data_IF_898397105286
#
_entry.id   IF_898397105286
#
_cell.length_a   1.000
_cell.length_b   1.000
_cell.length_c   1.000
_cell.angle_alpha   90.00
_cell.angle_beta   90.00
_cell.angle_gamma   90.00
#
_symmetry.space_group_name_H-M   'P 1'
#
loop_
_entity.id
_entity.type
_entity.pdbx_description
1 polymer ?
#
# COMPACT_ATOMS: atom_id res chain seq x y z
N UNK A 1 7.30 -14.77 -12.07
CA UNK A 1 6.50 -13.67 -12.68
C UNK A 1 6.95 -13.95 -14.32
N UNK A 2 6.22 -13.37 -15.34
CA UNK A 2 6.88 -13.60 -16.74
C UNK A 2 7.62 -12.22 -17.01
N UNK A 3 8.62 -12.60 -17.76
CA UNK A 3 9.88 -11.64 -18.00
C UNK A 3 9.71 -10.02 -18.49
N UNK A 4 8.49 -10.07 -19.24
CA UNK A 4 8.17 -8.50 -19.94
C UNK A 4 7.38 -7.87 -18.10
N UNK A 5 6.85 -8.50 -17.39
CA UNK A 5 6.14 -8.31 -15.55
C UNK A 5 7.32 -7.94 -14.79
N UNK A 6 8.43 -8.19 -15.22
CA UNK A 6 9.99 -8.31 -14.34
C UNK A 6 10.32 -6.89 -15.30
N UNK A 7 10.19 -6.84 -16.46
CA UNK A 7 10.79 -5.41 -17.28
C UNK A 7 10.01 -4.20 -16.88
N UNK A 8 8.49 -4.21 -17.10
CA UNK A 8 7.83 -3.24 -16.44
C UNK A 8 8.07 -2.69 -14.76
N UNK A 9 8.34 -3.49 -13.77
CA UNK A 9 8.39 -3.34 -12.95
C UNK A 9 9.70 -2.71 -12.43
N UNK A 10 10.77 -2.97 -13.13
CA UNK A 10 11.56 -2.15 -13.14
C UNK A 10 11.98 -1.15 -13.58
N UNK A 11 11.18 -0.83 -15.05
CA UNK A 11 11.03 0.74 -16.05
C UNK A 11 10.21 1.17 -14.53
N UNK A 12 8.66 0.78 -14.02
CA UNK A 12 8.25 1.37 -13.15
C UNK A 12 9.00 2.10 -11.80
N UNK A 13 10.17 0.90 -10.98
CA UNK A 13 10.69 1.03 -10.55
C UNK A 13 12.31 2.67 -10.28
N UNK A 14 12.82 2.28 -11.52
CA UNK A 14 13.58 4.16 -12.20
C UNK A 14 12.42 5.20 -12.06
N UNK A 15 11.35 4.76 -12.78
CA UNK A 15 10.21 6.05 -13.13
C UNK A 15 10.87 6.79 -11.44
N UNK A 16 9.91 5.82 -10.74
CA UNK A 16 9.36 6.38 -8.91
C UNK A 16 11.17 7.30 -8.19
N UNK A 17 11.82 6.60 -8.74
CA UNK A 17 13.73 7.10 -8.25
C UNK A 17 13.88 7.91 -8.86
N UNK A 18 13.63 8.34 -10.46
CA UNK A 18 14.10 9.35 -11.01
C UNK A 18 13.10 10.64 -10.55
N UNK A 19 12.27 10.20 -10.65
CA UNK A 19 10.92 11.62 -10.34
C UNK A 19 9.71 11.43 -9.32
N UNK A 20 10.99 11.53 -8.06
CA UNK A 20 10.17 11.41 -6.20
C UNK A 20 9.64 12.34 -6.37
N UNK A 21 10.05 13.89 -6.37
CA UNK A 21 9.15 14.64 -6.39
C UNK A 21 8.33 15.52 -7.15
N UNK A 22 8.33 15.27 -8.40
CA UNK A 22 6.53 15.67 -9.35
C UNK A 22 6.18 13.91 -8.86
N UNK A 23 6.25 12.94 -8.68
CA UNK A 23 5.09 12.27 -8.43
C UNK A 23 4.80 12.05 -6.56
N UNK A 24 5.19 12.94 -6.22
CA UNK A 24 4.88 13.23 -4.75
C UNK A 24 3.63 14.49 -4.18
N UNK A 25 4.24 15.72 -5.05
CA UNK A 25 3.84 16.76 -5.49
C UNK A 25 1.84 16.38 -6.06
N UNK A 26 2.03 15.46 -7.39
CA UNK A 26 0.79 15.49 -8.19
C UNK A 26 -0.30 14.30 -6.69
N UNK A 27 0.35 13.54 -5.98
CA UNK A 27 -0.45 12.79 -5.26
C UNK A 27 -0.88 13.77 -4.14
N UNK A 28 -0.22 14.78 -3.73
CA UNK A 28 -0.64 15.75 -2.85
C UNK A 28 -1.61 16.98 -3.50
N UNK A 29 -1.76 17.42 -4.61
CA UNK A 29 -1.90 18.43 -5.55
C UNK A 29 -3.30 17.84 -6.21
N UNK A 30 -3.67 16.34 -5.79
CA UNK A 30 -4.64 15.38 -6.62
C UNK A 30 -6.34 16.04 -5.50
N UNK A 31 -5.24 16.16 -4.05
CA UNK A 31 -6.35 16.22 -2.90
C UNK A 31 -7.36 15.06 -2.85
N UNK A 32 -7.15 13.82 -3.46
CA UNK A 32 -8.19 12.78 -3.84
C UNK A 32 -8.56 12.49 -2.18
N UNK A 33 -7.49 12.11 -1.05
CA UNK A 33 -7.66 11.45 -0.11
C UNK A 33 -7.34 12.00 1.29
N UNK A 34 -8.68 12.58 1.87
CA UNK A 34 -8.95 13.28 3.22
C UNK A 34 -9.83 12.86 4.05
N UNK A 35 -10.51 13.89 4.48
CA UNK A 35 -11.85 13.26 5.88
C UNK A 35 -11.26 12.39 6.65
N UNK A 36 -12.35 11.53 6.91
CA UNK A 36 -12.04 10.31 7.78
C UNK A 36 -10.88 9.43 7.79
N UNK A 37 -10.39 9.04 6.22
CA UNK A 37 -9.73 8.24 5.88
C UNK A 37 -8.04 8.35 6.53
N UNK A 38 -8.17 9.63 6.28
CA UNK A 38 -6.69 10.00 7.28
C UNK A 38 -6.56 10.53 8.95
N UNK A 39 -7.88 10.78 9.14
CA UNK A 39 -7.93 10.47 10.68
C UNK A 39 -8.00 9.63 11.20
N UNK A 40 -8.74 8.44 10.65
CA UNK A 40 -8.54 7.11 11.43
C UNK A 40 -7.17 6.12 10.91
N UNK A 41 -6.36 6.57 9.66
CA UNK A 41 -5.21 6.24 9.26
C UNK A 41 -4.02 6.58 10.52
N UNK A 42 -4.20 7.95 10.61
CA UNK A 42 -2.86 8.89 11.63
C UNK A 42 -2.92 7.83 13.01
N UNK A 43 -4.29 7.77 13.53
CA UNK A 43 -4.38 7.94 14.98
C UNK A 43 -4.09 6.13 14.72
N UNK A 44 -4.40 4.92 13.75
CA UNK A 44 -4.23 3.88 14.16
C UNK A 44 -2.06 3.54 14.03
N UNK A 45 -1.96 4.41 13.18
CA UNK A 45 -0.55 4.62 13.25
C UNK A 45 0.73 5.21 14.03
N UNK A 46 -0.18 5.81 14.82
CA UNK A 46 0.33 6.41 16.27
C UNK A 46 0.34 5.73 17.33
N UNK A 47 -0.03 4.00 16.94
CA UNK A 47 -0.61 3.04 17.86
C UNK A 47 0.71 1.72 17.76
N UNK A 48 1.28 2.07 17.05
CA UNK A 48 2.44 1.24 16.39
C UNK A 48 3.65 1.35 17.24
N UNK A 49 3.88 -0.15 17.52
CA UNK A 49 4.97 -0.08 18.76
C UNK A 49 4.62 -0.51 20.12
N UNK A 50 3.53 -0.24 19.90
CA UNK A 50 2.25 -0.73 21.32
C UNK A 50 1.27 -2.32 21.26
N UNK A 51 1.17 -2.35 22.39
CA UNK A 51 0.09 -3.60 22.49
C UNK A 51 -0.78 -3.36 21.07
N UNK A 52 -1.66 -4.29 20.73
CA UNK A 52 -2.46 -4.55 19.88
C UNK A 52 -3.82 -4.48 20.37
N UNK A 53 -4.57 -3.66 20.24
CA UNK A 53 -5.21 -3.46 21.81
C UNK A 53 -6.72 -3.29 20.63
N UNK A 54 -7.75 -3.86 21.27
CA UNK A 54 -9.26 -3.52 20.39
C UNK A 54 -9.51 -2.16 19.83
N UNK A 55 -9.19 -1.30 20.48
CA UNK A 55 -9.32 0.14 20.13
C UNK A 55 -8.40 0.25 18.62
N UNK A 56 -7.10 -0.13 18.69
CA UNK A 56 -6.58 -0.54 17.38
C UNK A 56 -6.77 -0.71 16.60
N UNK A 57 -7.42 -1.95 16.63
CA UNK A 57 -8.13 -2.96 15.30
C UNK A 57 -9.17 -2.36 14.98
N UNK A 58 -10.16 -1.80 16.23
CA UNK A 58 -11.18 -0.91 15.63
C UNK A 58 -11.23 0.36 14.30
N UNK A 59 -9.80 1.19 15.13
CA UNK A 59 -9.20 2.27 13.75
C UNK A 59 -8.76 1.69 12.71
N UNK A 60 -7.82 0.63 13.08
CA UNK A 60 -7.76 0.04 10.76
C UNK A 60 -8.95 -0.89 10.20
N UNK A 61 -10.09 -1.33 11.11
CA UNK A 61 -11.01 -1.94 10.36
C UNK A 61 -11.87 -0.13 9.79
N UNK A 62 -12.22 0.77 10.63
CA UNK A 62 -12.56 1.97 10.37
C UNK A 62 -11.79 2.50 9.16
N UNK A 63 -10.10 2.30 8.69
CA UNK A 63 -9.41 3.14 7.85
C UNK A 63 -9.91 2.49 6.73
N UNK A 64 -10.09 1.05 6.97
CA UNK A 64 -10.32 0.10 5.24
C UNK A 64 -11.34 0.02 4.95
N UNK A 65 -12.58 0.74 6.08
CA UNK A 65 -14.06 0.77 5.42
C UNK A 65 -13.77 2.36 4.82
N UNK A 66 -13.74 3.21 5.17
CA UNK A 66 -13.54 4.55 4.61
C UNK A 66 -12.25 4.59 3.41
N UNK A 67 -11.51 3.43 3.19
CA UNK A 67 -10.88 3.39 1.84
C UNK A 67 -12.18 2.67 1.09
N UNK A 68 -12.53 2.48 1.23
CA UNK A 68 -13.65 1.72 0.30
C UNK A 68 -13.81 0.43 -0.03
N UNK A 69 -13.07 -0.05 0.97
CA UNK A 69 -13.40 -1.84 1.60
C UNK A 69 -14.66 -2.38 1.83
N UNK A 70 -15.35 -1.54 2.26
CA UNK A 70 -16.78 -1.80 2.68
C UNK A 70 -17.17 -1.41 1.82
N UNK A 71 -18.35 -1.59 0.79
CA UNK A 71 -19.81 -0.62 -0.29
C UNK A 71 -20.78 -1.49 0.39
N UNK A 72 -21.77 -0.38 0.87
CA UNK A 72 -22.84 -0.80 0.94
C UNK A 72 -23.67 -1.30 -0.15
N UNK A 73 -25.02 -1.95 -0.15
CA UNK A 73 -25.64 -2.86 -1.03
C UNK A 73 -25.07 -4.26 -1.82
N UNK A 74 -25.06 -5.08 -3.25
CA UNK A 74 -25.27 -6.32 -3.09
C UNK A 74 -24.12 -6.45 -3.71
N UNK A 75 -23.08 -5.52 -3.95
CA UNK A 75 -22.22 -5.55 -5.28
C UNK A 75 -21.16 -4.89 -4.35
N UNK A 76 -19.73 -5.19 -5.37
CA UNK A 76 -18.99 -4.13 -4.57
C UNK A 76 -18.01 -5.15 -3.43
N UNK A 77 -16.82 -4.48 -2.44
CA UNK A 77 -16.09 -5.16 -1.72
C UNK A 77 -16.59 -5.28 -0.51
N UNK A 78 -16.55 -6.14 0.18
CA UNK A 78 -17.45 -6.74 1.48
C UNK A 78 -16.07 -6.94 2.66
N UNK A 79 -16.15 -6.17 3.42
CA UNK A 79 -15.39 -7.06 4.62
C UNK A 79 -16.11 -7.63 5.58
N UNK A 80 -15.27 -8.82 6.36
CA UNK A 80 -16.36 -10.22 7.39
C UNK A 80 -16.42 -8.53 8.36
N UNK A 81 -16.99 -9.54 9.53
CA UNK A 81 -17.98 -8.39 10.79
C UNK A 81 -16.44 -8.47 11.57
N UNK A 82 -16.40 -7.28 12.18
CA UNK A 82 -15.50 -6.99 13.20
C UNK A 82 -14.98 -7.89 14.21
N UNK A 83 -15.51 -8.66 14.73
CA UNK A 83 -15.05 -9.95 15.73
C UNK A 83 -14.37 -10.71 14.96
N UNK A 84 -14.73 -11.44 13.86
CA UNK A 84 -14.22 -12.15 13.04
C UNK A 84 -12.29 -11.79 12.46
N UNK A 85 -12.92 -10.57 11.98
CA UNK A 85 -11.39 -9.39 11.53
C UNK A 85 -10.52 -9.74 12.96
N UNK A 86 -11.14 -8.95 14.02
CA UNK A 86 -10.29 -9.03 15.24
C UNK A 86 -9.86 -10.12 16.04
N UNK A 87 -10.44 -11.17 15.78
CA UNK A 87 -9.98 -12.58 15.93
C UNK A 87 -8.57 -13.54 15.57
N UNK A 88 -9.07 -12.93 14.11
CA UNK A 88 -7.91 -13.69 12.84
C UNK A 88 -6.45 -12.36 12.86
N UNK A 89 -6.90 -11.37 13.18
CA UNK A 89 -5.16 -10.28 13.13
C UNK A 89 -4.77 -10.87 15.17
N UNK A 90 -5.32 -10.93 16.03
CA UNK A 90 -5.05 -10.89 16.93
C UNK A 90 -4.11 -12.54 17.33
N UNK A 91 -4.85 -13.37 16.86
CA UNK A 91 -3.82 -15.05 16.43
C UNK A 91 -2.40 -14.54 15.98
N UNK A 92 -2.34 -13.47 15.15
CA UNK A 92 -1.13 -13.39 14.54
C UNK A 92 -0.42 -12.32 15.34
N UNK A 93 -0.43 -11.80 16.23
CA UNK A 93 0.24 -11.17 17.42
C UNK A 93 1.75 -11.49 17.42
N UNK A 94 1.96 -12.63 17.81
CA UNK A 94 3.36 -13.59 17.47
C UNK A 94 3.93 -13.09 16.14
N UNK A 95 3.87 -13.48 15.49
CA UNK A 95 4.34 -13.19 14.15
C UNK A 95 4.68 -11.53 13.94
N UNK A 96 3.94 -10.80 14.19
CA UNK A 96 3.80 -9.26 14.17
C UNK A 96 4.56 -8.30 15.05
N UNK A 97 4.60 -9.33 16.42
CA UNK A 97 5.81 -9.03 17.20
C UNK A 97 7.45 -9.48 16.55
N UNK A 98 7.18 -11.00 16.11
CA UNK A 98 8.87 -11.44 15.29
C UNK A 98 8.89 -10.14 14.44
N UNK A 99 7.90 -9.76 13.50
CA UNK A 99 8.51 -8.53 12.51
C UNK A 99 8.31 -7.28 12.76
N UNK A 100 8.84 -6.84 13.71
CA UNK A 100 8.85 -5.76 14.75
C UNK A 100 10.40 -5.15 14.77
N UNK A 101 10.19 -4.17 13.87
CA UNK A 101 11.84 -3.35 13.91
C UNK A 101 12.58 -4.45 12.74
N UNK A 102 12.05 -5.38 12.27
CA UNK A 102 12.68 -5.81 10.94
C UNK A 102 12.75 -4.55 9.47
N UNK A 103 13.66 -4.29 9.09
CA UNK A 103 14.26 -3.60 8.00
C UNK A 103 13.72 -3.99 6.91
N UNK A 104 13.71 -3.40 5.58
CA UNK A 104 13.42 -4.32 4.16
C UNK A 104 15.04 -4.55 3.78
N UNK A 105 15.74 -4.15 3.93
CA UNK A 105 17.39 -4.39 3.48
C UNK A 105 17.70 -5.44 4.65
N UNK A 106 17.34 -5.67 5.58
CA UNK A 106 17.36 -6.88 6.65
C UNK A 106 16.83 -7.84 6.38
N UNK A 107 15.90 -8.39 5.23
CA UNK A 107 14.93 -9.06 5.23
C UNK A 107 15.55 -10.87 5.02
N UNK A 108 15.65 -11.77 5.56
CA UNK A 108 15.88 -12.80 5.59
C UNK A 108 14.76 -13.89 5.23
N UNK A 109 14.94 -15.08 4.51
CA UNK A 109 13.92 -15.85 4.91
C UNK A 109 12.99 -16.10 5.91
N UNK A 110 13.47 -16.44 7.06
CA UNK A 110 12.61 -16.00 8.16
C UNK A 110 11.65 -15.00 7.80
N UNK A 111 12.16 -14.18 7.96
CA UNK A 111 11.38 -12.77 7.94
C UNK A 111 10.22 -12.48 6.17
N UNK A 112 10.36 -13.76 5.67
CA UNK A 112 9.62 -13.94 4.49
C UNK A 112 8.55 -14.79 4.64
N UNK A 113 8.98 -15.65 5.36
CA UNK A 113 7.58 -16.60 6.13
C UNK A 113 6.62 -16.03 6.53
N UNK A 114 7.35 -15.24 7.93
CA UNK A 114 6.69 -14.33 9.00
C UNK A 114 5.75 -13.44 7.91
N UNK A 115 6.13 -12.96 7.17
CA UNK A 115 5.49 -11.82 6.36
C UNK A 115 3.89 -12.67 5.46
N UNK A 116 4.48 -13.98 4.97
CA UNK A 116 3.08 -14.81 4.16
C UNK A 116 2.87 -15.59 5.70
N UNK A 117 3.39 -16.05 6.46
CA UNK A 117 2.16 -16.42 8.12
C UNK A 117 1.13 -15.08 7.98
N UNK A 118 1.55 -14.13 8.57
CA UNK A 118 0.61 -12.87 8.84
C UNK A 118 -0.36 -12.41 7.72
N UNK A 119 0.27 -12.38 6.38
CA UNK A 119 -0.59 -12.44 5.28
C UNK A 119 -1.92 -13.08 5.52
N UNK A 120 -1.06 -14.53 5.36
CA UNK A 120 -2.74 -15.85 5.41
C UNK A 120 -3.18 -15.89 6.49
N UNK A 121 -2.96 -15.39 7.41
CA UNK A 121 -3.84 -15.70 9.06
C UNK A 121 -4.78 -14.26 8.88
N UNK A 122 -4.41 -13.14 8.54
CA UNK A 122 -5.54 -12.02 8.51
C UNK A 122 -6.21 -12.54 7.73
N UNK A 123 -8.00 -12.44 8.24
CA UNK A 123 -8.95 -11.98 7.61
C UNK A 123 -10.12 -11.10 7.58
N UNK A 124 -9.76 -9.71 6.34
CA UNK A 124 -10.66 -8.79 6.54
C UNK A 124 -11.65 -8.52 5.27
N UNK A 125 -11.42 -9.55 4.23
CA UNK A 125 -12.72 -9.69 3.13
C UNK A 125 -13.33 -10.70 3.09
N UNK A 126 -14.70 -10.49 2.98
CA UNK A 126 -15.79 -11.61 2.91
C UNK A 126 -15.46 -12.13 1.68
N UNK A 127 -15.28 -11.53 0.48
CA UNK A 127 -14.77 -11.61 -0.82
C UNK A 127 -13.33 -12.14 -1.40
N UNK A 128 -13.42 -13.48 -2.20
CA UNK A 128 -12.53 -14.18 -2.17
C UNK A 128 -10.90 -13.59 -2.54
N UNK A 129 -10.85 -12.23 -3.03
CA UNK A 129 -9.64 -11.37 -3.18
C UNK A 129 -9.27 -11.30 -1.89
N UNK A 130 -8.13 -11.01 -1.37
CA UNK A 130 -7.09 -10.65 0.00
C UNK A 130 -6.31 -9.89 0.03
N UNK A 131 -5.58 -10.03 -1.57
CA UNK A 131 -4.38 -9.54 -1.43
C UNK A 131 -4.32 -7.40 -0.65
N UNK A 132 -5.42 -6.87 -1.61
CA UNK A 132 -5.80 -5.37 -1.52
C UNK A 132 -6.49 -4.98 -0.05
N UNK A 133 -7.08 -6.44 0.65
CA UNK A 133 -7.51 -6.25 2.14
C UNK A 133 -6.25 -6.21 3.08
N UNK A 134 -6.01 -7.79 2.98
CA UNK A 134 -4.55 -8.03 3.90
C UNK A 134 -3.63 -6.56 3.83
N UNK A 135 -2.94 -6.64 2.55
CA UNK A 135 -1.93 -5.51 2.78
C UNK A 135 -2.19 -4.47 3.38
N UNK A 136 -3.67 -3.90 3.02
CA UNK A 136 -3.96 -2.68 3.72
C UNK A 136 -3.89 -2.90 5.31
N UNK A 137 -4.46 -3.60 6.25
CA UNK A 137 -3.80 -4.23 7.02
C UNK A 137 -2.66 -4.20 7.77
N UNK A 138 -2.13 -5.23 6.93
CA UNK A 138 -0.42 -5.07 7.32
C UNK A 138 0.36 -3.82 6.88
N UNK A 139 0.14 -2.66 5.86
CA UNK A 139 0.84 -1.37 6.57
C UNK A 139 0.37 -0.84 7.67
N UNK A 140 -0.46 -1.29 8.62
CA UNK A 140 -1.24 -0.50 10.01
C UNK A 140 -0.25 -1.26 11.16
N UNK A 141 -0.09 -2.88 10.27
CA UNK A 141 0.21 -3.76 11.85
C UNK A 141 2.10 -3.57 11.37
N UNK A 142 2.34 -3.64 10.12
CA UNK A 142 4.01 -3.83 10.21
C UNK A 142 4.46 -2.26 8.91
N UNK A 143 4.17 -0.95 9.43
CA UNK A 143 4.31 0.18 8.17
C UNK A 143 5.55 0.14 7.71
N UNK A 144 6.72 -0.28 8.40
CA UNK A 144 8.12 -0.23 7.32
C UNK A 144 8.25 -1.34 6.76
N UNK A 145 7.48 -2.44 6.50
CA UNK A 145 7.61 -3.01 5.46
C UNK A 145 6.72 -3.30 4.49
N UNK A 146 5.63 -3.31 4.90
CA UNK A 146 4.52 -3.69 4.08
C UNK A 146 3.34 -2.47 3.26
N UNK A 147 3.16 -2.09 2.25
CA UNK A 147 2.25 -0.85 2.17
C UNK A 147 1.08 -1.10 1.63
N UNK A 148 0.37 0.12 1.86
CA UNK A 148 -1.19 -0.30 1.17
C UNK A 148 -1.58 -0.98 -0.14
N UNK A 149 -1.34 -2.12 -0.70
CA UNK A 149 -1.56 -2.54 -2.23
C UNK A 149 -2.82 -1.86 -2.45
N UNK A 150 -3.20 -1.33 -3.63
CA UNK A 150 -4.26 -1.27 -4.59
C UNK A 150 -4.68 -1.72 -5.88
N UNK A 151 -5.55 -1.72 -6.26
CA UNK A 151 -6.44 -2.51 -7.59
C UNK A 151 -6.02 -1.21 -8.47
N UNK A 152 -6.32 -0.23 -8.30
CA UNK A 152 -6.48 0.77 -9.31
C UNK A 152 -5.24 1.72 -9.75
N UNK A 153 -4.05 2.01 -8.48
CA UNK A 153 -3.47 2.47 -8.45
C UNK A 153 -1.68 1.37 -8.58
N UNK A 154 -1.99 1.47 -7.66
CA UNK A 154 -0.82 0.22 -7.53
C UNK A 154 -0.54 -1.36 -8.35
N UNK A 155 -1.48 -2.25 -8.23
CA UNK A 155 -1.47 -2.91 -9.94
C UNK A 155 -1.45 -2.52 -10.84
N UNK A 156 -2.36 -1.40 -10.99
CA UNK A 156 -2.37 -1.16 -12.39
C UNK A 156 -0.93 -0.58 -12.93
N UNK A 157 -0.34 0.17 -12.13
CA UNK A 157 1.26 0.59 -12.81
C UNK A 157 2.22 -0.46 -12.73
N UNK A 158 1.74 -1.51 -11.94
CA UNK A 158 2.98 -2.74 -11.68
C UNK A 158 2.70 -3.57 -12.75
N UNK A 159 1.33 -3.60 -13.10
CA UNK A 159 0.87 -4.80 -13.89
C UNK A 159 0.37 -4.42 -15.17
N UNK A 160 -0.02 -3.37 -15.26
CA UNK A 160 -0.68 -2.90 -16.80
C UNK A 160 -1.94 -2.96 -16.54
N UNK A 161 -2.58 -3.68 -15.77
CA UNK A 161 -4.28 -4.18 -15.39
C UNK A 161 -4.49 -4.15 -14.14
N UNK A 162 -5.89 -4.52 -13.76
CA UNK A 162 -6.29 -4.64 -12.16
C UNK A 162 -6.70 -5.78 -11.91
N UNK A 163 -6.52 -6.44 -12.42
CA UNK A 163 -7.24 -7.79 -12.68
C UNK A 163 -6.22 -8.47 -11.64
N UNK A 164 -7.03 -9.50 -10.74
CA UNK A 164 -6.50 -10.34 -9.98
C UNK A 164 -7.05 -11.74 -9.89
N UNK A 165 -5.73 -12.76 -10.31
CA UNK A 165 -6.20 -13.97 -10.21
C UNK A 165 -6.66 -14.55 -8.79
N UNK A 166 -7.81 -14.76 -8.27
CA UNK A 166 -7.57 -15.34 -6.86
C UNK A 166 -7.15 -16.50 -6.36
N UNK A 167 -6.38 -16.59 -5.10
CA UNK A 167 -6.00 -17.94 -4.92
C UNK A 167 -4.64 -17.54 -3.72
N UNK A 168 -4.86 -17.84 -2.65
CA UNK A 168 -4.06 -17.28 -1.23
C UNK A 168 -2.75 -17.43 -1.62
N UNK A 169 -1.86 -18.18 -2.53
CA UNK A 169 -0.55 -18.77 -3.27
C UNK A 169 -0.18 -17.28 -3.95
N UNK A 170 -1.27 -17.49 -4.88
CA UNK A 170 -1.11 -16.64 -6.48
C UNK A 170 -0.61 -15.00 -5.50
N UNK A 171 -1.90 -14.57 -4.89
CA UNK A 171 -1.77 -13.18 -4.52
C UNK A 171 -0.88 -13.14 -3.44
N UNK A 172 0.05 -13.96 -2.14
CA UNK A 172 1.24 -14.24 -1.84
C UNK A 172 2.31 -13.91 -2.60
N UNK A 173 2.22 -14.91 -3.54
CA UNK A 173 3.72 -14.52 -5.08
C UNK A 173 3.34 -13.20 -4.97
N UNK A 174 2.30 -12.64 -5.60
CA UNK A 174 2.13 -11.31 -6.04
C UNK A 174 2.69 -10.06 -5.03
N UNK A 175 1.91 -10.45 -3.68
CA UNK A 175 2.41 -9.06 -3.14
C UNK A 175 4.40 -9.41 -2.11
N UNK A 176 4.84 -10.68 -2.30
CA UNK A 176 6.15 -10.68 -2.18
C UNK A 176 7.06 -9.92 -3.72
N UNK A 177 6.22 -10.39 -4.98
CA UNK A 177 7.12 -9.90 -6.18
C UNK A 177 7.06 -8.37 -5.92
N UNK A 178 5.61 -8.04 -5.52
CA UNK A 178 5.70 -6.06 -5.25
C UNK A 178 6.25 -5.69 -4.18
N UNK A 179 6.54 -6.60 -3.38
CA UNK A 179 8.01 -6.21 -1.84
C UNK A 179 9.32 -6.03 -2.25
N UNK A 180 9.65 -7.39 -2.92
CA UNK A 180 11.05 -7.31 -3.58
C UNK A 180 11.53 -6.56 -4.87
N UNK A 181 10.52 -6.54 -6.30
CA UNK A 181 10.86 -6.04 -6.85
C UNK A 181 10.62 -4.16 -7.03
N UNK A 182 10.22 -3.95 -6.14
CA UNK A 182 9.39 -2.09 -6.38
C UNK A 182 9.19 -1.72 -5.11
N UNK A 183 8.80 -2.37 -3.65
CA UNK A 183 8.65 -1.51 -2.62
C UNK A 183 10.27 -1.53 -1.74
N UNK A 184 10.54 -2.48 -1.49
CA UNK A 184 11.65 -2.80 -1.20
C UNK A 184 12.93 -1.77 -1.23
N UNK A 185 13.52 -1.87 -2.82
CA UNK A 185 14.78 -1.30 -3.34
C UNK A 185 14.15 0.30 -3.68
N UNK A 186 13.46 0.68 -3.06
CA UNK A 186 12.91 2.01 -3.46
C UNK A 186 12.80 2.79 -2.02
N UNK A 187 11.97 1.87 -1.00
CA UNK A 187 12.19 2.28 0.51
C UNK A 187 13.75 2.36 1.16
N UNK A 188 14.47 1.76 0.72
CA UNK A 188 15.98 1.38 0.88
C UNK A 188 16.99 1.92 0.16
N UNK A 189 16.75 3.04 -0.91
CA UNK A 189 17.38 3.54 -1.74
C UNK A 189 17.73 5.06 -0.63
N UNK A 190 19.28 5.21 0.02
CA UNK A 190 19.82 6.08 0.46
C UNK A 190 19.00 8.05 -0.13
N UNK A 191 19.35 8.11 -1.05
CA UNK A 191 18.68 9.25 -1.44
C UNK A 191 17.00 9.60 -1.61
N UNK A 192 16.30 8.39 -1.39
CA UNK A 192 15.02 8.49 -1.50
C UNK A 192 14.68 8.31 0.07
N UNK A 193 15.37 7.61 0.93
CA UNK A 193 14.81 7.72 2.35
C UNK A 193 15.48 8.99 2.93
N UNK A 194 16.25 9.31 2.51
CA UNK A 194 16.80 11.15 2.60
C UNK A 194 15.39 12.09 2.43
N UNK A 195 14.68 11.65 1.31
CA UNK A 195 13.80 12.84 0.80
C UNK A 195 12.21 11.86 1.90
N UNK A 196 12.28 11.16 1.99
CA UNK A 196 11.21 10.17 3.22
C UNK A 196 11.06 10.83 4.54
N UNK A 197 12.36 11.43 5.02
CA UNK A 197 12.65 11.83 6.62
C UNK A 197 12.39 13.20 6.03
N UNK A 198 12.16 14.08 5.14
CA UNK A 198 12.33 15.29 5.23
C UNK A 198 10.42 15.74 4.90
N UNK A 199 9.94 14.64 4.15
CA UNK A 199 8.79 14.83 3.79
C UNK A 199 8.04 14.46 5.23
N UNK A 200 8.37 13.58 6.07
CA UNK A 200 7.63 12.78 7.20
C UNK A 200 7.84 13.57 8.70
N UNK A 201 9.14 14.81 8.52
CA UNK A 201 9.20 15.66 9.18
C UNK A 201 8.07 16.82 9.20
N UNK A 202 7.27 16.86 8.18
CA UNK A 202 6.29 18.35 7.92
C UNK A 202 5.06 18.02 7.29
N UNK A 203 4.31 16.96 8.79
CA UNK A 203 2.86 16.52 8.72
C UNK A 203 1.56 17.20 8.91
N UNK A 204 1.85 18.58 8.50
CA UNK A 204 1.07 19.57 8.47
C UNK A 204 0.40 19.86 7.15
N UNK A 205 2.00 19.60 6.16
CA UNK A 205 1.71 19.85 4.82
C UNK A 205 1.56 17.83 4.17
N UNK A 206 2.32 17.02 4.94
CA UNK A 206 2.76 15.78 4.25
C UNK A 206 1.44 14.94 5.07
N UNK A 207 0.66 15.11 5.69
CA UNK A 207 -0.17 14.04 6.62
C UNK A 207 -0.46 12.63 6.37
N UNK A 208 0.03 12.49 5.08
CA UNK A 208 -0.39 11.04 4.53
C UNK A 208 1.20 9.84 4.46
N UNK A 209 2.15 10.28 4.79
CA UNK A 209 3.48 10.29 4.82
C UNK A 209 3.87 9.85 6.20
N UNK A 210 3.55 8.70 6.23
CA UNK A 210 3.57 7.90 7.79
C UNK A 210 4.67 7.19 7.76
N UNK A 211 5.21 6.60 6.76
CA UNK A 211 5.86 5.43 6.93
C UNK A 211 6.85 5.39 5.48
N UNK A 212 8.22 4.90 5.41
CA UNK A 212 8.86 4.83 4.02
C UNK A 212 7.70 4.11 2.59
N UNK A 213 7.72 2.87 3.05
CA UNK A 213 6.37 2.00 2.03
C UNK A 213 5.49 3.07 2.22
N UNK A 214 4.84 3.38 2.89
CA UNK A 214 3.39 4.76 2.78
C UNK A 214 3.65 5.94 1.72
N UNK A 215 5.03 6.74 1.83
CA UNK A 215 5.92 7.55 1.20
C UNK A 215 6.16 7.23 -0.97
N UNK A 216 6.58 5.61 -0.62
CA UNK A 216 6.46 5.17 -1.85
C UNK A 216 4.99 4.71 -2.70
N UNK A 217 3.81 4.42 -1.62
CA UNK A 217 2.80 4.26 -2.07
C UNK A 217 1.69 5.48 -2.56
N UNK A 218 2.26 6.64 -2.16
CA UNK A 218 1.91 8.21 -1.94
C UNK A 218 2.58 7.77 -4.22
N UNK A 219 3.56 7.91 -3.94
CA UNK A 219 4.71 8.31 -5.23
C UNK A 219 3.99 7.42 -6.31
N UNK A 220 3.44 6.11 -6.04
CA UNK A 220 3.00 5.12 -7.20
C UNK A 220 1.29 5.85 -7.77
N UNK A 221 0.81 6.15 -6.63
CA UNK A 221 0.04 7.04 -6.64
C UNK A 221 0.04 7.94 -7.42
N UNK A 222 0.99 9.14 -7.42
CA UNK A 222 0.74 10.19 -7.99
C UNK A 222 1.44 9.66 -9.53
N UNK A 223 2.01 8.82 -9.82
CA UNK A 223 2.49 8.69 -11.08
C UNK A 223 1.87 8.28 -11.91
N UNK A 224 0.23 7.34 -11.04
CA UNK A 224 -0.62 7.33 -12.10
C UNK A 224 -1.23 8.09 -12.37
N UNK A 225 -1.64 9.74 -11.66
CA UNK A 225 -2.39 11.00 -12.11
C UNK A 225 -1.58 11.40 -13.00
N UNK A 226 -0.51 11.68 -13.14
CA UNK A 226 0.41 12.10 -14.19
C UNK A 226 0.29 11.42 -15.23
N UNK A 227 0.30 10.21 -15.39
CA UNK A 227 0.09 9.17 -16.60
C UNK A 227 -1.39 9.24 -17.07
N UNK A 228 -2.60 10.01 -16.19
CA UNK A 228 -3.72 9.86 -16.47
C UNK A 228 -4.29 11.57 -16.96
N UNK A 229 -3.20 12.16 -16.67
CA UNK A 229 -3.57 13.52 -17.03
C UNK A 229 -2.82 13.55 -18.16
N UNK A 230 -1.27 13.11 -18.58
CA UNK A 230 -1.03 13.31 -19.67
C UNK A 230 -1.66 12.71 -20.69
N UNK A 231 -3.07 11.67 -20.54
CA UNK A 231 -3.44 11.19 -21.74
C UNK A 231 -5.04 12.56 -22.19
N UNK A 232 -4.32 12.92 -21.62
CA UNK A 232 -5.57 14.18 -22.14
C UNK A 232 -4.91 15.48 -22.46
N UNK A 233 -3.82 15.36 -23.39
CA UNK A 233 -3.37 16.15 -24.13
C UNK A 233 -2.90 16.41 -25.45
N UNK A 234 -3.63 15.12 -26.00
CA UNK A 234 -3.02 14.55 -27.84
C UNK A 234 -5.13 15.35 -28.30
N UNK A 235 -5.55 16.63 -28.43
CA UNK A 235 -6.45 17.15 -28.85
C UNK A 235 -6.17 18.37 -29.28
N UNK A 236 -5.09 18.93 -29.41
CA UNK A 236 -5.12 20.45 -30.52
C UNK A 236 -5.13 19.80 -31.87
N UNK A 237 -5.89 19.84 -32.62
CA UNK A 237 -6.34 19.65 -34.06
C UNK A 237 -4.97 20.62 -34.58
N UNK A 238 -4.51 20.70 -35.42
CA UNK A 238 -3.83 21.52 -35.77
C UNK A 238 -5.35 22.25 -37.38
N UNK A 239 -5.42 23.58 -36.83
CA UNK A 239 -6.63 24.07 -37.80
C UNK A 239 -5.37 25.35 -38.55
N UNK A 240 -5.40 24.65 -39.65
CA UNK A 240 -4.76 25.15 -40.86
C UNK A 240 -5.59 26.53 -41.37
N UNK A 241 -4.35 27.66 -41.18
CA UNK A 241 -5.48 28.67 -42.31
C UNK A 241 -4.17 28.71 -43.64
#
# INVERSE_FOLDING_TARGET
MKAHQQQRLSEVRELLLRHPVEAHAAFYEAATFGGPSLHFHRRAIGMVGGDLTRERLELIYATLAAWGMHRMGPSGSKMVPFPEFEASVQACTPTIRALAGVSPDQMEEQSWNDLERLFRGIRVMASGTTIVGNSKVMAHLVPDLVPPVDRQYTLHLALGHKRIVNGLDREWRLLRWLLEGLFHPIATDEAHLARCREWMAVQELFAWDTSPMKVVDNLVIGAMVIRGNGGATKGVTDGEV
#
